data_IF_070959292635
#
_entry.id   IF_070959292635
#
_cell.length_a   1.000
_cell.length_b   1.000
_cell.length_c   1.000
_cell.angle_alpha   90.00
_cell.angle_beta   90.00
_cell.angle_gamma   90.00
#
_symmetry.space_group_name_H-M   'P 1'
#
loop_
_entity.id
_entity.type
_entity.pdbx_description
1 polymer ?
#
# COMPACT_ATOMS: atom_id res chain seq x y z
N UNK A 1 -8.31 -3.66 0.84
CA UNK A 1 -8.18 -2.26 1.88
C UNK A 1 -6.89 -2.43 3.23
N UNK A 2 -7.01 -3.53 3.94
CA UNK A 2 -5.84 -3.88 4.54
C UNK A 2 -4.58 -3.44 4.45
N UNK A 3 -4.26 -3.66 3.13
CA UNK A 3 -2.92 -3.50 3.00
C UNK A 3 -2.14 -2.05 2.32
N UNK A 4 -3.33 -0.94 2.14
CA UNK A 4 -3.38 0.23 1.68
C UNK A 4 -3.07 0.73 3.08
N UNK A 5 -3.89 0.29 4.17
CA UNK A 5 -3.94 0.80 5.58
C UNK A 5 -2.61 0.41 6.60
N UNK A 6 -2.42 -0.88 6.09
CA UNK A 6 -1.08 -1.36 7.13
C UNK A 6 0.29 -1.09 6.17
N UNK A 7 0.38 -0.31 4.43
CA UNK A 7 1.72 -0.47 4.13
C UNK A 7 1.75 0.91 3.77
N UNK A 8 0.86 1.76 4.00
CA UNK A 8 1.15 3.32 3.56
C UNK A 8 0.38 4.35 4.41
N UNK A 9 -1.13 3.92 4.35
CA UNK A 9 -1.33 4.99 5.43
C UNK A 9 -1.19 5.28 6.73
N UNK A 10 -1.10 6.40 6.99
CA UNK A 10 -1.08 6.95 8.25
C UNK A 10 -2.48 6.38 9.41
N UNK A 11 -2.12 6.23 10.33
CA UNK A 11 -3.11 5.57 11.44
C UNK A 11 -3.02 6.33 12.52
N UNK A 12 -3.68 7.73 12.60
CA UNK A 12 -3.56 8.73 13.45
C UNK A 12 -4.89 7.98 14.12
N UNK A 13 -4.33 8.18 15.78
CA UNK A 13 -5.50 8.10 16.76
C UNK A 13 -6.53 8.69 17.00
N UNK A 14 -6.60 9.89 15.88
CA UNK A 14 -8.33 10.71 15.81
C UNK A 14 -8.32 10.34 14.33
N UNK A 15 -9.80 9.94 14.41
CA UNK A 15 -10.73 9.98 13.41
C UNK A 15 -10.59 10.58 12.15
N UNK A 16 -10.41 10.48 10.70
CA UNK A 16 -10.28 11.47 9.97
C UNK A 16 -11.83 12.21 9.88
N UNK A 17 -11.24 13.49 9.33
CA UNK A 17 -12.50 14.76 8.43
C UNK A 17 -12.74 14.67 7.16
N UNK A 18 -13.55 15.25 6.78
CA UNK A 18 -13.36 15.42 5.04
C UNK A 18 -12.26 16.11 4.44
N UNK A 19 -11.89 17.12 5.44
CA UNK A 19 -10.42 18.01 5.02
C UNK A 19 -9.32 17.00 4.99
N UNK A 20 -9.33 15.85 5.60
CA UNK A 20 -7.96 14.86 5.74
C UNK A 20 -7.94 13.82 5.23
N UNK A 21 -9.19 13.80 4.56
CA UNK A 21 -9.33 12.59 3.96
C UNK A 21 -9.51 12.82 2.53
N UNK A 22 -8.38 11.97 1.37
CA UNK A 22 -7.62 10.80 1.86
C UNK A 22 -6.22 11.43 2.09
N UNK A 23 -5.89 10.06 2.73
CA UNK A 23 -4.46 10.40 3.78
C UNK A 23 -3.26 10.97 2.19
N UNK A 24 -2.70 11.78 2.50
CA UNK A 24 -1.86 11.84 1.57
C UNK A 24 -0.46 10.58 1.12
N UNK A 25 -0.47 10.41 -0.18
CA UNK A 25 0.78 9.36 -0.65
C UNK A 25 2.02 9.68 -0.43
N UNK A 26 2.44 8.88 0.98
CA UNK A 26 3.94 9.42 0.70
C UNK A 26 4.56 8.12 0.23
N UNK A 27 5.50 8.66 -0.65
CA UNK A 27 6.03 7.43 -1.98
C UNK A 27 7.30 6.94 -1.17
N UNK A 28 8.02 7.04 0.07
CA UNK A 28 8.86 6.68 0.59
C UNK A 28 8.22 5.59 1.94
N UNK A 29 7.25 5.51 2.62
CA UNK A 29 7.05 5.24 3.59
C UNK A 29 5.97 3.84 2.36
N UNK A 30 5.94 4.18 1.20
CA UNK A 30 4.61 3.10 0.71
C UNK A 30 5.43 2.32 0.06
N UNK A 31 7.00 2.43 -0.44
CA UNK A 31 8.14 1.67 -0.92
C UNK A 31 8.25 0.02 -0.80
N UNK A 32 8.68 -0.15 0.52
CA UNK A 32 8.91 -1.47 0.95
C UNK A 32 7.71 -2.03 0.81
N UNK A 33 6.24 -1.86 0.52
CA UNK A 33 5.03 -3.02 0.38
C UNK A 33 4.91 -2.85 -1.09
N UNK A 34 5.40 -1.64 -1.67
CA UNK A 34 5.53 -1.85 -3.67
C UNK A 34 6.53 -2.89 -4.02
N UNK A 35 7.15 -2.78 -3.36
CA UNK A 35 8.62 -3.63 -3.79
C UNK A 35 7.96 -4.84 -3.83
N UNK A 36 7.56 -5.55 -2.26
CA UNK A 36 7.10 -7.03 -1.88
C UNK A 36 5.44 -7.40 -3.06
N UNK A 37 5.27 -6.27 -3.37
CA UNK A 37 3.85 -6.84 -3.93
C UNK A 37 3.95 -6.94 -5.26
N UNK A 38 5.14 -6.00 -6.13
CA UNK A 38 5.67 -5.92 -7.39
C UNK A 38 6.53 -7.90 -7.80
N UNK A 39 6.76 -8.18 -6.04
CA UNK A 39 7.56 -9.34 -6.58
C UNK A 39 6.57 -10.11 -6.74
N UNK A 40 5.64 -10.59 -6.04
CA UNK A 40 4.48 -11.02 -5.64
C UNK A 40 3.78 -11.40 -7.15
N UNK A 41 3.36 -10.77 -7.30
CA UNK A 41 2.78 -10.35 -8.89
C UNK A 41 3.92 -10.85 -9.67
N UNK A 42 4.93 -10.48 -9.88
CA UNK A 42 5.47 -11.18 -11.33
C UNK A 42 6.28 -12.44 -10.83
N UNK A 43 5.87 -13.29 -9.73
CA UNK A 43 5.96 -14.39 -9.31
C UNK A 43 4.88 -15.12 -9.70
N UNK A 44 3.43 -14.59 -9.69
CA UNK A 44 2.30 -14.89 -10.28
C UNK A 44 2.07 -15.40 -11.92
N UNK A 45 2.39 -13.88 -12.36
CA UNK A 45 2.80 -13.83 -14.04
C UNK A 45 3.61 -14.95 -14.99
N UNK A 46 5.21 -15.07 -13.72
CA UNK A 46 5.81 -16.45 -14.20
C UNK A 46 5.43 -17.40 -13.76
N UNK A 47 4.78 -18.06 -12.78
CA UNK A 47 3.67 -18.83 -12.94
C UNK A 47 2.72 -19.62 -13.96
N UNK A 48 1.94 -18.28 -14.18
CA UNK A 48 0.71 -18.46 -15.00
C UNK A 48 1.07 -18.71 -16.34
N UNK A 49 2.54 -18.55 -16.81
CA UNK A 49 2.97 -18.65 -18.27
C UNK A 49 3.84 -19.53 -18.44
N UNK A 50 4.30 -20.30 -17.28
CA UNK A 50 4.70 -21.67 -17.51
C UNK A 50 3.14 -22.89 -17.66
#
# INVERSE_FOLDING_TARGET
MELACRGYMDDPSEPPTPQTWPAPYRPDQARPMRAALTRVLNACLIFAQA
#
